data_IF_073975273552
#
_entry.id   IF_073975273552
#
_cell.length_a   1.000
_cell.length_b   1.000
_cell.length_c   1.000
_cell.angle_alpha   90.00
_cell.angle_beta   90.00
_cell.angle_gamma   90.00
#
_symmetry.space_group_name_H-M   'P 1'
#
loop_
_entity.id
_entity.type
_entity.pdbx_description
1 polymer ?
#
# COMPACT_ATOMS: atom_id res chain seq x y z
N UNK A 1 -3.95 -2.31 6.03
CA UNK A 1 -5.17 -2.38 5.02
C UNK A 1 -6.55 -3.16 5.45
N UNK A 2 -7.92 -2.41 5.70
CA UNK A 2 -8.99 -3.65 5.91
C UNK A 2 -9.87 -3.04 4.95
N UNK A 3 -10.83 -3.67 4.67
CA UNK A 3 -12.26 -3.39 3.84
C UNK A 3 -13.12 -4.09 4.41
N UNK A 4 -14.13 -3.11 4.70
CA UNK A 4 -15.31 -3.48 5.32
C UNK A 4 -16.74 -3.42 4.30
N UNK A 5 -17.55 -3.96 3.68
CA UNK A 5 -18.66 -3.88 2.82
C UNK A 5 -19.61 -3.05 3.75
N UNK A 6 -20.21 -2.22 2.98
CA UNK A 6 -21.99 -1.80 4.23
C UNK A 6 -22.33 -2.58 4.67
N UNK A 7 -22.27 -3.90 4.46
CA UNK A 7 -23.76 -4.56 5.22
C UNK A 7 -23.14 -5.35 5.88
N UNK A 8 -21.29 -5.65 5.71
CA UNK A 8 -20.93 -6.84 6.25
C UNK A 8 -20.71 -6.29 7.98
N UNK A 9 -20.77 -7.66 8.87
CA UNK A 9 -20.65 -7.56 10.12
C UNK A 9 -19.39 -7.10 10.44
N UNK A 10 -18.48 -7.81 10.01
CA UNK A 10 -16.71 -7.05 9.90
C UNK A 10 -15.77 -6.81 8.89
N UNK A 11 -14.93 -6.31 9.64
CA UNK A 11 -13.87 -5.77 8.20
C UNK A 11 -13.08 -7.15 8.25
N UNK A 12 -12.37 -7.14 6.75
CA UNK A 12 -11.47 -8.11 6.84
C UNK A 12 -9.90 -7.22 6.20
N UNK A 13 -9.19 -7.97 7.49
CA UNK A 13 -7.97 -7.36 6.72
C UNK A 13 -7.12 -8.08 5.51
N UNK A 14 -7.04 -7.09 5.06
CA UNK A 14 -6.19 -8.04 3.58
C UNK A 14 -4.83 -7.48 3.28
N UNK A 15 -3.84 -6.57 4.18
CA UNK A 15 -3.10 -6.85 4.29
C UNK A 15 -2.11 -5.99 5.25
N UNK A 16 -1.25 -6.89 5.69
CA UNK A 16 -0.69 -6.45 7.04
C UNK A 16 0.91 -6.59 6.71
N UNK A 17 1.75 -5.27 6.49
CA UNK A 17 2.86 -4.31 5.47
C UNK A 17 3.49 -3.70 6.81
N UNK A 18 4.82 -3.44 6.28
CA UNK A 18 5.97 -2.44 7.57
C UNK A 18 6.61 -1.66 6.67
N UNK A 19 6.61 -0.93 6.84
CA UNK A 19 7.26 0.87 6.55
C UNK A 19 8.74 0.15 6.11
N UNK A 20 9.71 -0.75 7.38
CA UNK A 20 10.92 -1.17 7.10
C UNK A 20 10.88 -1.80 6.04
N UNK A 21 10.67 -2.38 4.88
CA UNK A 21 10.24 -2.78 3.90
C UNK A 21 10.71 -2.31 2.50
N UNK A 22 10.58 -0.91 2.93
CA UNK A 22 11.23 0.15 2.09
C UNK A 22 12.33 0.28 1.39
N UNK A 23 12.70 -0.05 0.32
CA UNK A 23 14.37 -0.21 -0.19
C UNK A 23 15.15 0.91 -0.11
N UNK A 24 14.44 2.24 -0.44
CA UNK A 24 14.89 3.76 -0.24
C UNK A 24 14.44 4.63 1.33
N UNK A 25 15.16 4.84 1.84
CA UNK A 25 14.93 5.82 2.81
C UNK A 25 14.51 6.91 2.85
N UNK A 26 13.84 7.32 3.55
CA UNK A 26 13.13 8.98 3.41
C UNK A 26 14.01 9.95 2.78
N UNK A 27 15.63 10.03 4.00
CA UNK A 27 16.65 10.64 3.49
C UNK A 27 17.77 10.66 2.24
N UNK A 28 17.39 9.58 1.75
CA UNK A 28 17.82 9.08 -0.10
C UNK A 28 16.74 10.11 -0.89
N UNK A 29 15.18 9.35 -0.67
CA UNK A 29 14.70 10.19 -1.54
C UNK A 29 14.39 11.93 -1.57
N UNK A 30 14.66 12.29 -0.64
CA UNK A 30 15.08 13.78 -0.24
C UNK A 30 16.20 14.01 -0.92
N UNK A 31 17.53 13.60 -0.57
CA UNK A 31 18.65 13.94 -0.99
C UNK A 31 18.60 13.88 -2.74
N UNK A 32 17.84 12.66 -3.46
CA UNK A 32 17.78 12.50 -4.59
C UNK A 32 16.79 13.51 -5.44
N UNK A 33 15.81 13.93 -4.69
CA UNK A 33 15.10 15.00 -5.56
C UNK A 33 15.20 16.24 -4.92
N UNK A 34 15.82 16.77 -4.24
CA UNK A 34 16.83 17.96 -4.36
C UNK A 34 18.25 18.16 -4.94
N UNK A 35 18.49 16.92 -5.73
CA UNK A 35 19.95 17.26 -6.08
C UNK A 35 20.19 18.18 -7.21
N UNK A 36 19.39 18.14 -8.11
CA UNK A 36 19.42 18.90 -9.69
C UNK A 36 18.64 20.40 -8.91
N UNK A 37 18.99 20.98 -7.98
CA UNK A 37 18.33 22.24 -7.53
C UNK A 37 16.56 22.21 -7.52
N UNK A 38 15.55 21.28 -7.53
CA UNK A 38 14.52 21.47 -7.05
C UNK A 38 14.56 21.82 -5.46
N UNK A 39 13.51 22.86 -5.76
CA UNK A 39 13.46 23.73 -3.83
C UNK A 39 12.03 22.84 -3.25
N UNK A 40 12.60 22.48 -2.16
CA UNK A 40 11.62 21.94 -1.01
C UNK A 40 11.11 23.27 -0.32
N UNK A 41 10.01 23.02 0.13
CA UNK A 41 9.06 24.25 0.89
C UNK A 41 8.59 23.30 2.19
N UNK A 42 8.75 24.24 2.99
CA UNK A 42 7.93 24.20 4.09
C UNK A 42 6.40 23.72 4.05
N UNK A 43 6.02 22.51 4.51
CA UNK A 43 4.68 21.57 4.13
C UNK A 43 4.49 20.70 2.76
N UNK A 44 5.81 20.34 2.05
CA UNK A 44 5.47 19.34 1.00
C UNK A 44 5.91 17.95 1.61
N UNK A 45 4.55 17.65 0.69
CA UNK A 45 4.56 16.26 0.95
C UNK A 45 4.92 15.37 0.19
N UNK A 46 5.68 14.62 0.66
CA UNK A 46 6.87 13.31 0.06
C UNK A 46 5.96 12.10 0.01
N UNK A 47 5.48 11.36 -0.79
CA UNK A 47 4.92 9.70 -0.95
C UNK A 47 6.16 8.77 -1.00
N UNK A 48 5.80 7.91 0.10
CA UNK A 48 6.59 6.52 0.25
C UNK A 48 6.75 5.82 -1.46
N UNK A 49 5.60 5.65 -1.99
CA UNK A 49 5.26 4.67 -2.77
C UNK A 49 4.52 3.38 -2.32
N UNK A 50 4.14 2.40 -2.77
CA UNK A 50 3.20 1.65 -2.19
C UNK A 50 4.14 0.72 -1.69
N UNK A 51 3.59 0.62 0.03
CA UNK A 51 4.35 -0.37 0.65
C UNK A 51 3.97 -2.28 0.44
N UNK A 52 5.05 -2.95 -0.04
CA UNK A 52 4.39 -4.28 -0.10
C UNK A 52 5.83 -4.89 -0.08
N UNK A 53 5.35 -5.94 1.27
CA UNK A 53 6.32 -6.86 1.79
C UNK A 53 6.70 -7.96 0.90
N UNK A 54 7.14 -8.90 1.59
CA UNK A 54 7.71 -9.99 0.89
C UNK A 54 6.78 -10.91 0.64
N UNK A 55 5.66 -11.53 1.70
CA UNK A 55 4.39 -11.94 1.59
C UNK A 55 3.28 -11.24 0.95
N UNK A 56 2.32 -12.44 0.35
CA UNK A 56 1.36 -12.00 -0.30
C UNK A 56 0.57 -11.07 0.17
N UNK A 57 0.03 -11.45 1.58
CA UNK A 57 -0.57 -11.18 2.80
C UNK A 57 -0.22 -9.40 3.03
N UNK A 58 1.08 -8.90 2.80
CA UNK A 58 1.41 -8.07 2.90
C UNK A 58 1.78 -6.71 1.43
N UNK A 59 0.94 -7.25 0.40
CA UNK A 59 1.09 -6.36 -0.42
C UNK A 59 0.57 -5.19 -0.03
N UNK A 60 0.51 -3.80 -0.84
CA UNK A 60 0.17 -2.25 -0.70
C UNK A 60 -1.39 -1.84 -1.53
N UNK A 61 -1.40 -3.13 -2.58
CA UNK A 61 -2.54 -2.05 -3.27
C UNK A 61 -3.61 -3.89 -3.75
N UNK A 62 -4.80 -3.45 -4.18
CA UNK A 62 -5.44 -4.24 -4.86
C UNK A 62 -5.31 -4.84 -6.27
N UNK A 63 -4.51 -3.93 -6.60
CA UNK A 63 -3.99 -4.71 -8.10
C UNK A 63 -2.95 -6.03 -7.62
N UNK A 64 -2.31 -5.45 -6.76
CA UNK A 64 -0.98 -6.79 -6.18
C UNK A 64 -1.83 -7.47 -5.57
N UNK A 65 -2.68 -7.84 -4.51
CA UNK A 65 -3.95 -8.74 -4.07
C UNK A 65 -4.49 -9.52 -4.77
N UNK A 66 -5.24 -8.70 -5.93
CA UNK A 66 -5.54 -9.57 -6.88
C UNK A 66 -5.58 -10.22 -7.76
N UNK A 67 -3.75 -9.81 -8.01
CA UNK A 67 -2.77 -10.26 -8.73
C UNK A 67 -3.29 -9.73 -10.47
N UNK A 68 -3.57 -8.62 -10.61
CA UNK A 68 -4.92 -7.86 -11.85
C UNK A 68 -6.21 -8.34 -11.97
N UNK A 69 -6.91 -8.59 -10.84
CA UNK A 69 -8.18 -9.36 -11.21
C UNK A 69 -7.99 -10.69 -11.24
N UNK A 70 -7.00 -11.73 -11.41
CA UNK A 70 -7.34 -13.05 -11.41
C UNK A 70 -7.06 -13.67 -10.25
N UNK A 71 -6.53 -13.38 -9.32
CA UNK A 71 -6.94 -13.92 -7.70
C UNK A 71 -7.87 -13.03 -7.11
N UNK A 72 -9.37 -13.00 -6.61
CA UNK A 72 -10.00 -12.34 -6.35
C UNK A 72 -9.47 -12.44 -4.61
N UNK A 73 -9.78 -11.31 -3.82
CA UNK A 73 -9.62 -11.26 -2.18
C UNK A 73 -10.81 -11.55 -1.66
N UNK A 74 -10.75 -12.80 -0.62
CA UNK A 74 -11.80 -13.24 0.00
C UNK A 74 -11.77 -12.32 0.90
N UNK A 75 -13.57 -11.99 1.44
CA UNK A 75 -13.78 -11.23 2.29
C UNK A 75 -14.67 -11.92 3.29
N UNK A 76 -14.61 -12.17 4.82
CA UNK A 76 -14.66 -12.34 5.93
C UNK A 76 -16.61 -12.62 5.53
N UNK A 77 -17.15 -11.78 5.15
CA UNK A 77 -18.49 -11.84 4.39
C UNK A 77 -19.01 -12.98 3.63
N UNK A 78 -18.17 -13.64 2.90
CA UNK A 78 -18.35 -14.41 1.67
C UNK A 78 -18.49 -14.04 0.21
N UNK A 79 -18.09 -12.32 0.54
CA UNK A 79 -17.98 -11.66 -0.95
C UNK A 79 -16.37 -11.62 -1.13
N UNK A 80 -16.02 -11.61 -2.81
CA UNK A 80 -14.93 -11.24 -3.13
C UNK A 80 -14.88 -9.53 -3.86
N UNK A 81 -13.26 -9.26 -3.64
CA UNK A 81 -13.07 -8.00 -4.62
C UNK A 81 -11.91 -8.32 -5.22
N UNK A 82 -11.83 -7.70 -5.94
CA UNK A 82 -10.69 -7.22 -6.85
C UNK A 82 -10.64 -5.94 -7.24
N UNK A 83 -11.79 -4.85 -7.85
CA UNK A 83 -11.50 -3.02 -7.66
C UNK A 83 -12.58 -2.62 -6.88
#
# INVERSE_FOLDING_TARGET
MAIKPKDAKEATTVCKSNFKYMYWTMKQQLAHHSITGCNMQSGDLLGSGTISGPTEDSYGSLLELCWKGTKPVQLKGGETRTF
#
